data_IF_089574887338
#
_entry.id   IF_089574887338
#
_cell.length_a   1.000
_cell.length_b   1.000
_cell.length_c   1.000
_cell.angle_alpha   90.00
_cell.angle_beta   90.00
_cell.angle_gamma   90.00
#
_symmetry.space_group_name_H-M   'P 1'
#
loop_
_entity.id
_entity.type
_entity.pdbx_description
1 polymer ?
#
# COMPACT_ATOMS: atom_id res chain seq x y z
N UNK A 1 -53.53 70.46 -7.72
CA UNK A 1 -53.23 69.47 -9.23
C UNK A 1 -52.14 69.64 -9.36
N UNK A 2 -50.90 68.75 -8.86
CA UNK A 2 -49.40 68.30 -8.95
C UNK A 2 -48.83 67.36 -9.59
N UNK A 3 -48.47 66.73 -10.64
CA UNK A 3 -48.44 65.34 -11.58
C UNK A 3 -47.29 64.65 -11.01
N UNK A 4 -47.18 63.53 -10.36
CA UNK A 4 -46.46 62.91 -9.79
C UNK A 4 -45.92 61.86 -11.23
N UNK A 5 -44.70 62.43 -11.56
CA UNK A 5 -43.92 61.07 -12.78
C UNK A 5 -43.34 60.16 -12.20
N UNK A 6 -43.79 58.56 -12.65
CA UNK A 6 -43.35 57.10 -12.48
C UNK A 6 -42.19 57.12 -13.23
N UNK A 7 -40.47 57.15 -12.61
CA UNK A 7 -39.51 56.77 -13.44
C UNK A 7 -39.74 55.17 -13.03
N UNK A 8 -39.93 54.11 -14.05
CA UNK A 8 -39.64 53.05 -14.13
C UNK A 8 -37.94 52.68 -14.51
N UNK A 9 -37.58 52.24 -13.47
CA UNK A 9 -36.22 51.98 -13.67
C UNK A 9 -36.20 50.28 -13.70
N UNK A 10 -35.75 50.05 -15.32
CA UNK A 10 -36.07 48.42 -15.65
C UNK A 10 -34.70 48.07 -15.58
N UNK A 11 -34.34 46.82 -13.93
CA UNK A 11 -32.85 45.97 -14.10
C UNK A 11 -33.16 45.44 -14.77
N UNK A 12 -31.54 45.41 -15.70
CA UNK A 12 -31.47 44.72 -16.69
C UNK A 12 -30.37 43.62 -15.58
N UNK A 13 -30.84 42.62 -15.48
CA UNK A 13 -30.51 41.29 -14.95
C UNK A 13 -29.11 40.57 -15.73
N UNK A 14 -27.93 40.95 -15.92
CA UNK A 14 -26.95 40.33 -16.40
C UNK A 14 -26.65 38.91 -15.78
N UNK A 15 -26.98 37.82 -16.52
CA UNK A 15 -26.68 36.43 -16.50
C UNK A 15 -25.07 36.47 -16.14
N UNK A 16 -24.58 36.37 -15.33
CA UNK A 16 -23.32 36.15 -14.97
C UNK A 16 -23.19 34.64 -15.22
N UNK A 17 -22.44 34.26 -16.45
CA UNK A 17 -21.83 33.21 -16.48
C UNK A 17 -20.99 32.55 -15.62
N UNK A 18 -21.56 31.99 -14.61
CA UNK A 18 -20.73 30.81 -13.56
C UNK A 18 -19.98 29.83 -14.66
N UNK A 19 -18.69 29.92 -14.57
CA UNK A 19 -17.32 29.43 -14.81
C UNK A 19 -17.23 28.47 -14.08
N UNK A 20 -18.00 26.92 -14.21
CA UNK A 20 -17.97 25.95 -13.12
C UNK A 20 -16.56 25.41 -13.32
N UNK A 21 -15.57 25.50 -12.34
CA UNK A 21 -14.51 24.92 -12.55
C UNK A 21 -14.25 23.96 -12.65
N UNK A 22 -13.47 22.79 -13.96
CA UNK A 22 -13.56 21.86 -14.52
C UNK A 22 -12.69 20.85 -13.24
N UNK A 23 -13.57 19.97 -13.03
CA UNK A 23 -12.97 18.57 -12.21
C UNK A 23 -11.68 18.31 -13.24
N UNK A 24 -10.61 18.58 -13.10
CA UNK A 24 -9.41 18.22 -13.40
C UNK A 24 -8.11 17.82 -11.36
N UNK A 25 -8.78 18.09 -11.05
CA UNK A 25 -7.73 17.42 -9.59
C UNK A 25 -8.13 16.47 -8.65
N UNK A 26 -9.31 15.68 -9.30
CA UNK A 26 -10.16 14.51 -8.65
C UNK A 26 -9.18 13.36 -9.32
N UNK A 27 -8.88 12.73 -7.68
CA UNK A 27 -7.74 11.43 -8.30
C UNK A 27 -6.55 11.00 -8.53
N UNK A 28 -5.39 11.63 -9.05
CA UNK A 28 -4.29 10.91 -8.92
C UNK A 28 -3.71 10.34 -8.16
N UNK A 29 -3.82 8.62 -8.41
CA UNK A 29 -3.43 7.79 -7.81
C UNK A 29 -2.07 7.96 -6.73
N UNK A 30 -2.03 7.48 -5.62
CA UNK A 30 -0.78 7.89 -4.77
C UNK A 30 0.03 6.95 -5.89
N UNK A 31 1.63 7.17 -5.93
CA UNK A 31 2.76 6.93 -6.84
C UNK A 31 3.92 5.97 -5.50
N UNK A 32 4.38 5.62 -5.74
CA UNK A 32 5.12 4.79 -5.08
C UNK A 32 6.19 4.56 -5.42
N UNK A 33 8.04 4.46 -5.31
CA UNK A 33 8.83 4.02 -6.03
C UNK A 33 9.76 2.99 -5.32
N UNK A 34 10.24 1.66 -6.30
CA UNK A 34 11.51 1.00 -6.07
C UNK A 34 12.70 1.45 -6.71
N UNK A 35 13.65 1.60 -6.00
CA UNK A 35 14.83 2.13 -6.34
C UNK A 35 15.62 0.90 -6.42
N UNK A 36 16.48 0.77 -7.45
CA UNK A 36 17.14 -0.47 -8.13
C UNK A 36 18.88 -0.29 -7.25
N UNK A 37 19.44 -1.30 -6.39
CA UNK A 37 20.04 -1.56 -5.66
C UNK A 37 21.46 -1.42 -6.49
N UNK A 38 22.33 -0.06 -6.42
CA UNK A 38 23.67 -0.55 -6.77
C UNK A 38 24.89 -1.21 -6.36
N UNK A 39 24.88 -2.26 -5.24
CA UNK A 39 25.48 -2.17 -4.13
C UNK A 39 25.23 -3.40 -4.08
N UNK A 40 25.61 -3.95 -2.64
CA UNK A 40 25.36 -5.13 -2.12
C UNK A 40 23.73 -4.97 -1.84
N UNK A 41 23.05 -6.36 -1.95
CA UNK A 41 21.79 -6.70 -1.83
C UNK A 41 21.58 -7.08 0.16
N UNK A 42 20.35 -5.71 0.33
CA UNK A 42 20.23 -5.98 1.83
C UNK A 42 20.10 -7.58 2.14
N UNK A 43 20.47 -7.83 3.29
CA UNK A 43 20.40 -8.93 4.34
C UNK A 43 19.27 -9.36 4.59
N UNK A 44 18.19 -10.38 4.35
CA UNK A 44 16.67 -10.07 5.08
C UNK A 44 17.01 -10.95 6.51
N UNK A 45 17.15 -10.39 7.57
CA UNK A 45 17.83 -10.84 8.54
C UNK A 45 16.44 -9.76 9.77
N UNK A 46 15.72 -9.14 8.78
CA UNK A 46 15.15 -8.05 10.07
C UNK A 46 15.52 -6.54 10.58
N UNK A 47 16.56 -5.97 10.64
CA UNK A 47 17.61 -5.64 10.64
C UNK A 47 17.77 -4.05 9.72
N UNK A 48 17.34 -3.13 9.64
CA UNK A 48 17.10 -2.17 8.93
C UNK A 48 18.46 -1.04 9.12
N UNK A 49 19.35 -2.03 8.85
CA UNK A 49 20.75 -1.23 9.07
C UNK A 49 21.81 -1.35 8.00
N UNK A 50 20.99 -2.44 6.78
CA UNK A 50 21.96 -2.55 5.98
C UNK A 50 22.21 -0.65 4.63
N UNK A 51 23.02 -0.11 4.09
CA UNK A 51 23.45 0.45 3.46
C UNK A 51 22.67 0.84 2.45
N UNK A 52 21.89 -0.16 1.50
CA UNK A 52 21.04 -0.23 0.52
C UNK A 52 19.71 0.30 0.31
N UNK A 53 19.45 0.84 1.92
CA UNK A 53 17.99 0.83 2.31
C UNK A 53 18.27 2.92 2.53
N UNK A 54 19.25 2.99 2.41
CA UNK A 54 19.16 4.42 2.76
C UNK A 54 19.39 5.45 1.09
N UNK A 55 19.35 4.44 0.02
CA UNK A 55 18.52 4.96 -1.25
C UNK A 55 17.43 4.88 -1.81
N UNK A 56 16.65 4.64 -0.89
CA UNK A 56 15.21 4.69 -0.83
C UNK A 56 14.66 5.68 -0.17
N UNK A 57 13.41 6.37 -0.74
CA UNK A 57 12.56 7.24 -0.14
C UNK A 57 11.83 6.90 1.12
N UNK A 58 11.57 6.35 2.27
CA UNK A 58 10.19 5.68 2.40
C UNK A 58 8.94 6.30 2.46
N UNK A 59 8.23 5.38 2.33
CA UNK A 59 6.21 5.59 2.32
C UNK A 59 6.14 5.91 4.04
N UNK A 60 5.13 7.00 4.02
CA UNK A 60 4.99 7.34 5.19
C UNK A 60 3.54 7.83 5.41
N UNK A 61 3.34 8.26 4.19
CA UNK A 61 1.80 8.80 4.38
C UNK A 61 0.67 7.89 4.10
N UNK A 62 0.08 7.08 5.29
CA UNK A 62 -0.67 5.78 5.47
C UNK A 62 -1.64 6.39 6.36
N UNK A 63 -2.56 6.13 5.88
CA UNK A 63 -4.09 6.92 6.17
C UNK A 63 -4.39 5.63 7.30
N UNK A 64 -5.56 5.68 8.09
CA UNK A 64 -6.00 5.20 9.08
C UNK A 64 -7.75 4.59 8.23
N UNK A 65 -7.76 3.11 8.06
CA UNK A 65 -9.16 2.57 7.61
C UNK A 65 -10.33 2.30 8.50
N UNK A 66 -10.01 1.87 9.54
CA UNK A 66 -10.09 1.58 10.97
C UNK A 66 -9.71 2.18 11.94
N UNK A 67 -9.90 3.00 13.15
CA UNK A 67 -11.67 2.81 13.31
C UNK A 67 -12.49 3.96 12.69
N UNK A 68 -11.44 5.35 12.60
CA UNK A 68 -11.73 6.74 11.38
C UNK A 68 -11.26 6.57 10.55
N UNK A 69 -12.11 6.09 9.38
CA UNK A 69 -10.97 6.24 8.13
C UNK A 69 -11.45 7.49 7.19
N UNK A 70 -9.90 7.59 6.95
CA UNK A 70 -9.33 9.11 6.01
C UNK A 70 -8.50 9.93 7.02
N UNK A 71 -8.57 9.20 8.16
CA UNK A 71 -7.90 10.09 9.70
C UNK A 71 -6.40 9.34 9.28
N UNK A 72 -5.43 10.17 10.01
CA UNK A 72 -4.07 10.00 10.40
C UNK A 72 -3.91 8.54 11.58
N UNK A 73 -2.68 7.56 11.24
CA UNK A 73 -2.84 6.45 11.57
C UNK A 73 -2.47 6.79 12.99
N UNK A 74 -2.71 6.04 14.29
CA UNK A 74 -2.11 6.15 15.53
C UNK A 74 -1.06 6.17 15.99
N UNK A 75 -0.33 5.34 15.10
CA UNK A 75 1.05 5.14 15.07
C UNK A 75 2.09 5.38 13.64
N UNK A 76 3.17 5.64 13.55
CA UNK A 76 3.73 5.73 12.37
C UNK A 76 4.05 4.17 11.59
N UNK A 77 4.24 3.97 10.72
CA UNK A 77 4.55 2.94 9.78
C UNK A 77 5.49 4.04 8.42
N UNK A 78 6.85 3.19 8.30
CA UNK A 78 7.16 3.14 7.33
C UNK A 78 7.49 2.47 6.41
N UNK A 79 7.34 2.47 5.09
CA UNK A 79 7.97 1.50 4.31
C UNK A 79 8.88 1.86 2.90
N UNK A 80 9.99 1.13 3.01
CA UNK A 80 10.78 1.03 1.77
C UNK A 80 11.24 0.22 0.82
N UNK A 81 10.92 -0.07 -0.71
CA UNK A 81 10.80 -0.60 -1.59
C UNK A 81 12.77 -0.75 -2.55
N UNK A 82 13.17 -1.58 -2.37
CA UNK A 82 14.54 -1.86 -3.53
C UNK A 82 14.06 -3.08 -4.23
N UNK A 83 14.80 -3.03 -5.62
CA UNK A 83 14.90 -4.44 -6.42
C UNK A 83 16.17 -4.44 -6.88
N UNK A 84 16.88 -5.63 -7.02
CA UNK A 84 17.73 -5.90 -8.05
C UNK A 84 17.38 -6.93 -9.32
N UNK A 85 18.13 -7.57 -10.26
CA UNK A 85 17.80 -8.32 -11.05
C UNK A 85 16.55 -9.54 -10.55
N UNK A 86 16.93 -9.71 -9.40
CA UNK A 86 16.33 -11.29 -9.10
C UNK A 86 14.98 -10.61 -8.09
N UNK A 87 15.02 -9.91 -7.28
CA UNK A 87 14.00 -10.03 -6.49
C UNK A 87 13.69 -8.36 -6.10
N UNK A 88 12.41 -8.00 -5.38
CA UNK A 88 11.78 -7.02 -4.67
C UNK A 88 12.24 -7.03 -3.44
N UNK A 89 12.63 -6.12 -2.97
CA UNK A 89 12.98 -6.28 -1.38
C UNK A 89 11.92 -5.09 -0.45
N UNK A 90 11.29 -5.07 0.16
CA UNK A 90 10.84 -4.60 1.26
C UNK A 90 11.49 -4.37 2.78
N UNK A 91 11.24 -3.58 3.26
CA UNK A 91 11.89 -3.15 4.56
C UNK A 91 10.88 -2.27 5.30
N UNK A 92 10.08 -2.50 6.26
CA UNK A 92 9.11 -1.72 7.12
C UNK A 92 9.06 -2.03 8.11
N UNK A 93 9.06 -0.88 8.96
CA UNK A 93 8.99 -0.27 10.14
C UNK A 93 7.87 -0.22 11.29
N UNK A 94 7.58 -0.08 11.42
CA UNK A 94 6.33 -0.29 12.52
C UNK A 94 6.64 0.06 14.00
N UNK A 95 6.43 1.29 14.20
CA UNK A 95 6.69 1.97 14.96
C UNK A 95 5.44 1.91 16.39
N UNK A 96 5.63 0.85 17.34
CA UNK A 96 4.81 0.97 18.32
C UNK A 96 5.05 1.49 19.64
N UNK A 97 4.44 2.62 20.35
CA UNK A 97 4.38 3.71 21.65
C UNK A 97 4.59 2.56 22.79
N UNK A 98 4.36 1.17 22.46
CA UNK A 98 4.85 0.15 24.02
C UNK A 98 4.85 -1.23 23.34
N UNK A 99 6.23 -1.21 22.72
CA UNK A 99 6.77 -2.68 22.49
C UNK A 99 6.44 -3.65 22.94
N UNK A 100 6.58 -3.95 24.00
CA UNK A 100 6.05 -4.96 24.90
C UNK A 100 4.66 -5.38 24.76
N UNK A 101 3.57 -4.76 24.05
CA UNK A 101 2.72 -5.02 24.01
C UNK A 101 2.14 -5.48 22.60
N UNK A 102 3.34 -5.45 21.47
CA UNK A 102 2.96 -5.79 20.63
C UNK A 102 2.27 -7.45 20.41
N UNK A 103 1.42 -7.53 19.99
CA UNK A 103 0.64 -8.69 19.73
C UNK A 103 1.52 -9.76 19.00
N UNK A 104 1.74 -10.56 19.27
CA UNK A 104 2.33 -12.06 18.51
C UNK A 104 1.85 -13.15 18.83
N UNK A 105 0.26 -13.54 19.37
CA UNK A 105 -0.20 -14.35 19.53
C UNK A 105 -1.13 -14.77 17.73
N UNK A 106 -0.75 -15.76 17.80
CA UNK A 106 -1.01 -16.66 16.53
C UNK A 106 -2.24 -17.12 16.25
N UNK A 107 -2.93 -17.45 17.24
CA UNK A 107 -4.09 -17.98 17.93
C UNK A 107 -5.12 -17.64 18.31
N UNK A 108 -6.63 -18.26 18.40
CA UNK A 108 -7.65 -18.24 18.56
C UNK A 108 -8.13 -19.49 18.14
N UNK A 109 -8.87 -20.30 18.88
CA UNK A 109 -10.11 -21.24 18.32
C UNK A 109 -10.86 -20.30 17.43
N UNK A 110 -11.43 -21.40 16.22
CA UNK A 110 -12.13 -20.32 15.00
C UNK A 110 -10.89 -19.74 13.84
N UNK A 111 -10.15 -19.90 13.92
CA UNK A 111 -8.76 -19.27 12.77
C UNK A 111 -8.79 -18.30 12.58
N UNK A 112 -8.83 -17.07 13.01
CA UNK A 112 -8.10 -15.78 12.93
C UNK A 112 -6.69 -15.19 13.48
N UNK A 113 -5.54 -15.14 13.10
CA UNK A 113 -4.30 -14.51 14.00
C UNK A 113 -4.91 -13.39 14.54
N UNK A 114 -4.11 -13.30 16.28
CA UNK A 114 -4.11 -12.12 17.02
C UNK A 114 -2.91 -11.37 16.66
N UNK A 115 -2.02 -11.85 15.65
CA UNK A 115 -0.95 -11.03 15.98
C UNK A 115 -0.85 -9.99 15.02
N UNK A 116 0.22 -9.05 15.33
CA UNK A 116 0.19 -7.81 14.56
C UNK A 116 0.61 -7.91 13.19
N UNK A 117 0.19 -7.43 11.81
CA UNK A 117 0.73 -7.66 10.48
C UNK A 117 1.32 -6.47 9.82
N UNK A 118 2.04 -7.14 9.28
CA UNK A 118 2.14 -5.37 7.72
C UNK A 118 1.90 -6.60 6.03
N UNK A 119 1.36 -6.03 5.27
CA UNK A 119 1.11 -6.85 3.78
C UNK A 119 1.18 -5.98 3.04
N UNK A 120 1.80 -6.28 2.02
CA UNK A 120 2.29 -6.29 0.69
C UNK A 120 1.11 -6.67 -0.56
N UNK A 121 0.12 -5.91 -1.02
CA UNK A 121 -0.26 -5.97 -2.32
C UNK A 121 0.21 -5.94 -3.79
N UNK A 122 0.01 -6.34 -4.62
CA UNK A 122 1.00 -6.35 -6.04
C UNK A 122 -0.03 -6.52 -7.37
N UNK A 123 -0.67 -5.54 -7.81
CA UNK A 123 -1.19 -5.81 -9.67
C UNK A 123 0.18 -6.22 -10.09
N UNK A 124 0.71 -7.02 -10.22
CA UNK A 124 2.09 -6.96 -11.39
C UNK A 124 1.57 -7.20 -12.63
N UNK A 125 0.18 -6.75 -12.94
CA UNK A 125 -0.04 -7.09 -14.51
C UNK A 125 -0.76 -5.90 -14.99
N UNK A 126 -0.95 -4.66 -13.50
CA UNK A 126 -1.66 -3.13 -14.01
C UNK A 126 -3.33 -3.38 -14.42
N UNK A 127 -3.72 -4.66 -14.43
CA UNK A 127 -4.98 -4.79 -14.96
C UNK A 127 -5.90 -4.55 -14.13
N UNK A 128 -5.94 -3.90 -12.66
CA UNK A 128 -6.78 -3.47 -11.76
C UNK A 128 -7.62 -4.68 -11.32
N UNK A 129 -7.34 -5.89 -11.42
CA UNK A 129 -8.36 -7.30 -11.26
C UNK A 129 -7.33 -8.51 -10.14
N UNK A 130 -6.48 -8.37 -10.92
CA UNK A 130 -5.36 -9.75 -9.85
C UNK A 130 -4.60 -8.86 -9.38
N UNK A 131 -4.27 -9.32 -8.07
CA UNK A 131 -3.18 -9.28 -7.38
C UNK A 131 -2.42 -10.53 -6.68
N UNK A 132 -1.17 -9.96 -6.31
CA UNK A 132 -0.34 -11.23 -5.54
C UNK A 132 -0.25 -10.57 -3.75
N UNK A 133 -0.70 -11.30 -2.88
CA UNK A 133 -0.30 -10.55 -1.28
C UNK A 133 0.60 -11.32 -0.96
N UNK A 134 1.58 -10.70 -0.04
CA UNK A 134 3.01 -11.42 0.89
C UNK A 134 2.98 -10.53 1.66
N UNK A 135 2.70 -11.19 2.94
CA UNK A 135 2.70 -10.51 4.30
C UNK A 135 3.45 -11.59 5.54
N UNK A 136 3.71 -10.08 6.94
CA UNK A 136 4.36 -11.10 7.85
C UNK A 136 4.05 -10.61 8.80
N UNK A 137 3.90 -11.76 10.24
CA UNK A 137 3.03 -10.93 11.37
C UNK A 137 4.11 -10.49 12.35
N UNK A 138 4.15 -9.98 13.34
CA UNK A 138 5.36 -9.62 14.34
C UNK A 138 5.54 -10.80 14.85
N UNK A 139 5.23 -11.54 14.86
CA UNK A 139 5.75 -13.32 15.11
C UNK A 139 6.49 -14.32 14.11
N UNK A 140 6.64 -13.43 13.29
CA UNK A 140 7.74 -14.03 11.87
C UNK A 140 6.90 -14.81 11.66
N UNK A 141 5.38 -14.92 10.99
CA UNK A 141 4.78 -16.36 10.58
C UNK A 141 4.25 -15.47 8.98
N UNK A 142 4.76 -16.17 8.25
CA UNK A 142 4.52 -15.55 6.50
C UNK A 142 3.34 -15.94 6.18
N UNK A 143 3.00 -15.00 5.07
CA UNK A 143 1.42 -15.79 4.69
C UNK A 143 1.49 -15.01 3.19
N UNK A 144 0.70 -15.58 2.25
CA UNK A 144 0.80 -15.19 0.99
C UNK A 144 -0.80 -15.77 -0.14
N UNK A 145 -1.11 -14.77 -0.80
CA UNK A 145 -2.11 -14.87 -1.54
C UNK A 145 -2.07 -14.66 -2.67
N UNK A 146 -3.39 -15.53 -3.55
CA UNK A 146 -3.23 -14.64 -4.97
C UNK A 146 -4.86 -14.37 -5.29
N UNK A 147 -5.05 -13.55 -5.50
CA UNK A 147 -6.44 -12.73 -5.96
C UNK A 147 -6.39 -13.13 -7.20
N UNK A 148 -7.44 -13.52 -7.78
CA UNK A 148 -7.77 -13.70 -9.40
C UNK A 148 -8.73 -12.73 -10.01
N UNK A 149 -9.60 -11.87 -8.99
CA UNK A 149 -10.61 -11.21 -9.41
C UNK A 149 -10.18 -9.73 -8.63
N UNK A 150 -11.29 -8.52 -8.61
CA UNK A 150 -10.98 -7.72 -8.35
C UNK A 150 -11.56 -7.91 -7.03
N UNK A 151 -11.55 -8.72 -6.23
CA UNK A 151 -11.95 -8.67 -4.90
C UNK A 151 -10.87 -9.12 -3.48
N UNK A 152 -11.20 -9.06 -2.36
CA UNK A 152 -9.94 -9.09 -1.13
C UNK A 152 -9.77 -10.70 -1.12
N UNK A 153 -10.45 -11.71 -1.31
CA UNK A 153 -11.38 -13.25 -2.12
C UNK A 153 -9.79 -13.21 -2.28
N UNK A 154 -9.45 -14.77 -1.79
CA UNK A 154 -8.18 -15.57 -2.29
C UNK A 154 -8.32 -16.73 -2.12
N UNK A 155 -6.70 -17.46 -3.25
CA UNK A 155 -6.76 -18.83 -3.62
C UNK A 155 -5.63 -19.30 -2.75
N UNK A 156 -6.00 -20.48 -2.17
CA UNK A 156 -5.14 -21.28 -0.63
C UNK A 156 -4.24 -22.18 -1.41
N UNK A 157 -4.57 -22.30 -2.68
CA UNK A 157 -2.89 -22.57 -3.66
C UNK A 157 -2.02 -22.24 -4.34
N UNK A 158 -1.85 -20.68 -3.63
CA UNK A 158 -0.53 -19.87 -4.19
C UNK A 158 0.40 -19.95 -2.66
N UNK A 159 1.40 -20.70 -2.94
CA UNK A 159 2.46 -21.09 -2.43
C UNK A 159 3.93 -20.28 -2.78
N UNK A 160 4.36 -19.46 -2.71
CA UNK A 160 5.30 -18.93 -3.43
C UNK A 160 6.61 -19.38 -2.63
N UNK A 161 8.16 -19.19 -2.93
CA UNK A 161 9.16 -19.59 -2.21
C UNK A 161 9.65 -17.60 -2.22
N UNK A 162 9.26 -17.46 -0.81
CA UNK A 162 10.15 -16.56 -0.79
C UNK A 162 10.53 -15.80 0.68
N UNK A 163 11.64 -15.06 1.08
CA UNK A 163 12.00 -14.50 2.30
C UNK A 163 11.44 -13.66 2.98
N UNK A 164 11.38 -13.51 4.42
CA UNK A 164 10.89 -12.80 5.45
C UNK A 164 11.33 -13.09 6.75
N UNK A 165 11.78 -11.91 7.21
CA UNK A 165 12.29 -11.61 8.95
C UNK A 165 12.40 -10.77 9.60
N UNK A 166 11.97 -10.78 10.73
CA UNK A 166 11.23 -9.41 11.79
C UNK A 166 11.96 -9.41 12.89
N UNK A 167 11.80 -8.06 13.25
CA UNK A 167 12.76 -7.99 14.95
C UNK A 167 11.67 -7.24 15.82
N UNK A 168 11.74 -7.19 17.09
CA UNK A 168 11.00 -6.16 17.76
C UNK A 168 12.19 -5.47 18.85
N UNK A 169 11.95 -4.18 18.63
CA UNK A 169 12.73 -3.30 19.17
C UNK A 169 12.38 -2.39 20.57
N UNK A 170 12.72 -1.20 20.52
CA UNK A 170 12.63 -0.07 21.45
C UNK A 170 11.65 1.06 20.74
N UNK A 171 11.85 0.93 19.54
CA UNK A 171 10.80 1.56 19.10
C UNK A 171 9.58 0.80 18.09
N UNK A 172 9.68 -0.27 18.57
CA UNK A 172 8.30 -0.95 17.81
C UNK A 172 9.12 -2.42 17.07
N UNK A 173 9.21 -2.49 15.87
CA UNK A 173 9.15 -3.74 15.06
C UNK A 173 9.22 -4.10 13.53
N UNK A 174 10.05 -4.61 13.30
CA UNK A 174 10.83 -4.29 11.54
C UNK A 174 10.47 -5.51 10.53
N UNK A 175 10.13 -5.24 9.54
CA UNK A 175 10.38 -6.87 8.71
C UNK A 175 10.70 -5.95 7.30
N UNK A 176 11.55 -7.31 7.29
CA UNK A 176 11.93 -7.79 5.80
C UNK A 176 11.96 -9.08 5.26
N UNK A 177 11.34 -8.31 3.90
CA UNK A 177 10.82 -9.50 3.01
C UNK A 177 11.80 -9.12 1.32
N UNK A 178 12.19 -10.94 1.02
CA UNK A 178 12.53 -11.04 -0.44
C UNK A 178 11.88 -11.76 -0.94
N UNK A 179 11.48 -10.82 -2.01
CA UNK A 179 9.79 -11.49 -3.16
C UNK A 179 10.55 -11.48 -4.71
N UNK A 180 11.08 -13.05 -4.78
CA UNK A 180 11.62 -13.24 -5.88
C UNK A 180 10.78 -12.53 -7.17
N UNK A 181 11.11 -11.97 -8.46
CA UNK A 181 10.56 -12.03 -9.17
C UNK A 181 10.31 -13.31 -10.30
N UNK A 182 11.15 -14.32 -10.04
CA UNK A 182 10.30 -15.59 -10.19
C UNK A 182 9.39 -16.24 -9.70
N UNK A 183 8.72 -15.71 -8.37
CA UNK A 183 7.38 -16.00 -7.71
C UNK A 183 6.01 -15.40 -8.56
N UNK A 184 6.39 -14.29 -9.34
CA UNK A 184 5.54 -13.24 -9.71
C UNK A 184 5.54 -13.76 -11.23
N UNK A 185 3.64 -13.30 -11.84
CA UNK A 185 3.83 -13.19 -12.98
C UNK A 185 3.78 -11.85 -13.29
N UNK A 186 3.92 -11.21 -14.60
CA UNK A 186 4.03 -9.61 -14.82
C UNK A 186 4.22 -9.68 -16.17
N UNK A 187 4.29 -8.64 -16.95
CA UNK A 187 4.11 -8.02 -18.09
C UNK A 187 5.58 -7.88 -18.99
N UNK A 188 5.43 -8.68 -20.08
CA UNK A 188 7.49 -8.80 -20.52
C UNK A 188 7.55 -7.03 -20.95
N UNK A 189 7.78 -6.44 -20.29
CA UNK A 189 8.08 -5.14 -20.32
C UNK A 189 9.67 -4.25 -19.83
N UNK A 190 10.14 -3.30 -20.35
CA UNK A 190 11.61 -3.05 -19.84
C UNK A 190 11.29 -2.20 -18.62
N UNK A 191 10.30 -1.28 -18.72
CA UNK A 191 9.80 -0.59 -17.63
C UNK A 191 8.55 -1.21 -16.47
N UNK A 192 8.44 -1.41 -15.25
CA UNK A 192 6.75 -2.03 -15.02
C UNK A 192 6.57 -0.78 -14.48
N UNK A 193 5.68 -1.04 -14.22
CA UNK A 193 4.14 -0.13 -13.62
C UNK A 193 3.58 -1.33 -12.75
N UNK A 194 3.24 -1.28 -11.93
CA UNK A 194 2.11 -2.11 -11.03
C UNK A 194 1.59 -1.83 -9.97
N UNK A 195 -0.13 -2.26 -9.57
CA UNK A 195 -0.66 -1.41 -8.64
C UNK A 195 -0.01 -1.75 -7.34
N UNK A 196 0.52 -1.39 -6.15
CA UNK A 196 0.33 -1.43 -4.94
C UNK A 196 -0.36 -0.75 -4.02
N UNK A 197 -0.78 -1.36 -2.93
CA UNK A 197 -1.30 -1.29 -1.47
C UNK A 197 -0.80 -2.04 -0.75
N UNK A 198 -0.43 -1.07 0.71
CA UNK A 198 0.48 -1.89 1.38
C UNK A 198 -0.77 -1.64 2.94
N UNK A 199 -1.02 -2.46 3.93
CA UNK A 199 -1.69 -2.82 4.83
C UNK A 199 -1.11 -3.35 6.14
N UNK A 200 -1.55 -2.49 7.34
CA UNK A 200 -0.88 -2.65 8.50
C UNK A 200 -1.67 -2.88 9.70
N UNK A 201 -2.18 -3.74 10.37
CA UNK A 201 -3.24 -4.50 11.01
C UNK A 201 -2.67 -4.52 12.78
N UNK A 202 -3.51 -3.50 13.53
CA UNK A 202 -3.26 -3.43 14.83
C UNK A 202 -4.16 -4.16 15.42
N UNK A 203 -4.11 -5.54 15.70
CA UNK A 203 -5.26 -5.91 16.87
C UNK A 203 -5.22 -5.31 18.21
N UNK A 204 -3.92 -4.70 18.38
CA UNK A 204 -4.33 -4.14 20.00
C UNK A 204 -4.73 -3.08 20.13
N UNK A 205 -4.95 -2.37 19.10
CA UNK A 205 -5.73 -0.96 19.01
C UNK A 205 -6.81 -1.15 18.09
N UNK A 206 -7.40 -2.30 17.69
CA UNK A 206 -8.31 -2.33 16.76
C UNK A 206 -8.30 -1.60 15.71
N UNK A 207 -7.04 -1.09 15.26
CA UNK A 207 -6.48 -0.38 14.06
C UNK A 207 -5.99 -1.02 13.13
N UNK A 208 -6.49 -0.36 11.31
CA UNK A 208 -5.79 -1.24 10.05
C UNK A 208 -5.65 0.37 9.61
N UNK A 209 -4.50 0.62 9.05
CA UNK A 209 -3.56 1.81 8.34
C UNK A 209 -3.46 0.54 7.01
N UNK A 210 -3.94 1.78 6.26
CA UNK A 210 -3.54 1.65 4.64
C UNK A 210 -2.44 2.58 3.92
N UNK A 211 -1.93 2.33 2.77
CA UNK A 211 -1.81 3.16 2.17
C UNK A 211 -2.36 4.14 1.09
N UNK A 212 -3.08 3.03 0.20
CA UNK A 212 -3.94 4.00 -0.12
C UNK A 212 -5.55 3.16 0.32
N UNK A 213 -6.44 3.91 0.94
CA UNK A 213 -7.57 3.65 1.51
C UNK A 213 -8.78 2.80 0.15
N UNK A 214 -8.85 1.46 0.72
CA UNK A 214 -9.87 0.93 0.04
C UNK A 214 -11.16 1.15 1.12
N UNK A 215 -11.79 1.67 0.70
CA UNK A 215 -13.46 2.00 1.64
C UNK A 215 -14.48 0.46 1.82
N UNK A 216 -14.56 0.67 2.63
CA UNK A 216 -15.12 -0.93 3.57
C UNK A 216 -16.58 -1.27 2.99
N UNK A 217 -17.08 0.04 1.74
CA UNK A 217 -17.96 -0.42 1.11
C UNK A 217 -17.53 -0.72 -0.85
N UNK A 218 -16.12 -0.43 -0.78
CA UNK A 218 -15.60 -0.81 -1.80
C UNK A 218 -16.26 -2.21 -2.74
N UNK A 219 -16.58 -2.03 -4.17
CA UNK A 219 -16.64 -2.84 -4.72
C UNK A 219 -15.56 -3.64 -5.59
N UNK A 220 -14.11 -3.40 -5.60
CA UNK A 220 -12.97 -3.69 -5.92
C UNK A 220 -11.84 -3.56 -4.85
N UNK A 221 -10.89 -4.15 -4.98
CA UNK A 221 -9.68 -4.30 -4.25
C UNK A 221 -8.53 -3.57 -5.02
N UNK A 222 -7.75 -4.57 -6.03
CA UNK A 222 -6.31 -4.06 -6.97
C UNK A 222 -7.42 -2.74 -8.09
N UNK A 223 -8.05 -2.22 -7.99
CA UNK A 223 -8.73 -1.46 -8.93
C UNK A 223 -8.76 -0.23 -7.78
N UNK A 224 -8.25 -0.24 -6.87
CA UNK A 224 -8.43 1.06 -5.65
C UNK A 224 -6.63 1.18 -5.36
N UNK A 225 -5.81 0.65 -6.01
CA UNK A 225 -4.17 0.08 -5.64
C UNK A 225 -3.69 1.39 -6.12
N UNK A 226 -2.55 1.73 -5.75
CA UNK A 226 -2.02 3.13 -5.78
C UNK A 226 -0.61 2.45 -6.87
N UNK A 227 -0.25 3.72 -8.05
CA UNK A 227 1.08 2.74 -9.00
C UNK A 227 2.65 2.91 -8.02
N UNK A 228 2.94 1.63 -8.60
CA UNK A 228 4.51 1.39 -7.83
C UNK A 228 5.12 1.48 -9.23
N UNK A 229 6.27 2.08 -9.30
CA UNK A 229 7.02 2.75 -10.32
C UNK A 229 8.56 2.28 -10.03
N UNK A 230 9.39 2.67 -11.33
CA UNK A 230 11.08 2.84 -11.11
C UNK A 230 11.64 1.05 -11.17
N UNK A 231 10.63 -0.17 -11.23
CA UNK A 231 11.47 -1.11 -11.67
C UNK A 231 11.70 -1.08 -13.31
N UNK A 232 13.17 -1.77 -13.65
CA UNK A 232 13.72 -1.96 -14.98
C UNK A 232 14.42 -2.98 -15.06
N UNK A 233 14.42 -3.34 -16.21
CA UNK A 233 15.45 -4.37 -16.84
C UNK A 233 15.21 -5.87 -16.14
N UNK A 234 13.97 -6.03 -15.50
CA UNK A 234 13.68 -7.31 -14.89
C UNK A 234 13.09 -8.41 -15.97
N UNK A 235 13.50 -9.81 -15.72
CA UNK A 235 13.06 -10.36 -16.92
C UNK A 235 11.95 -11.02 -16.17
N UNK A 236 10.62 -11.02 -17.02
CA UNK A 236 9.50 -11.86 -16.82
C UNK A 236 9.92 -13.90 -17.14
N UNK A 237 9.44 -14.65 -15.94
CA UNK A 237 9.75 -15.77 -15.92
C UNK A 237 8.94 -16.53 -17.28
N UNK A 238 9.71 -17.26 -18.22
CA UNK A 238 9.31 -17.78 -19.51
C UNK A 238 7.73 -19.01 -19.17
N UNK A 239 6.85 -18.74 -19.42
CA UNK A 239 6.04 -20.32 -19.49
C UNK A 239 7.08 -21.36 -20.16
N UNK A 240 7.23 -22.33 -19.25
CA UNK A 240 7.66 -24.00 -18.92
C UNK A 240 6.08 -24.58 -19.79
#
# INVERSE_FOLDING_TARGET
MGRVSLIAVSVLMGAALATSPSLSAQDARKTARAVHIEGSAPTVDGILEDEAWDSSVPIRDFIQKVPLEGEEPSVATEVRLLYDSDALYVAARMYHPDPANIRTTLTRRDGQSDAERIVIALDTYLDRRTAYTFGVSAAGVRFDAYHPEDSDASESRFDPVWAARVQIDDQGWTAEMRIPFTQLRFNATDAQRWGLEISRFLPGRNEEIQWVLIPRESAGFASNFGDLEGIEGIRASRRI
#
